data_IF_544806608833
#
_entry.id   IF_544806608833
#
_cell.length_a   1.000
_cell.length_b   1.000
_cell.length_c   1.000
_cell.angle_alpha   90.00
_cell.angle_beta   90.00
_cell.angle_gamma   90.00
#
_symmetry.space_group_name_H-M   'P 1'
#
loop_
_entity.id
_entity.type
_entity.pdbx_description
1 polymer ?
#
# COMPACT_ATOMS: atom_id res chain seq x y z
N UNK A 1 2.85 39.40 -27.64
CA UNK A 1 2.95 37.50 -27.02
C UNK A 1 3.78 37.67 -25.82
N UNK A 2 3.81 36.89 -24.64
CA UNK A 2 4.55 36.67 -23.95
C UNK A 2 6.11 35.46 -24.30
N UNK A 3 6.72 35.32 -24.68
CA UNK A 3 7.19 34.00 -24.72
C UNK A 3 7.87 33.78 -23.44
N UNK A 4 7.17 32.77 -22.97
CA UNK A 4 7.86 32.01 -21.42
C UNK A 4 8.87 31.31 -21.65
N UNK A 5 9.91 32.11 -22.13
CA UNK A 5 11.39 31.30 -21.56
C UNK A 5 11.93 31.69 -20.49
N UNK A 6 13.09 30.73 -20.05
CA UNK A 6 13.52 30.45 -18.92
C UNK A 6 14.35 31.88 -18.43
N UNK A 7 14.72 32.80 -18.98
CA UNK A 7 15.20 34.37 -19.16
C UNK A 7 14.48 35.34 -18.62
N UNK A 8 12.91 34.78 -19.14
CA UNK A 8 11.54 35.50 -18.74
C UNK A 8 11.33 35.46 -17.44
N UNK A 9 11.50 33.82 -16.92
CA UNK A 9 10.99 33.39 -16.41
C UNK A 9 11.41 33.86 -14.71
N UNK A 10 12.89 33.56 -14.55
CA UNK A 10 13.79 34.14 -13.75
C UNK A 10 13.89 35.60 -13.88
N UNK A 11 13.40 36.82 -14.70
CA UNK A 11 13.54 38.17 -14.44
C UNK A 11 12.08 38.40 -13.65
N UNK A 12 11.23 37.21 -14.01
CA UNK A 12 9.81 37.53 -13.10
C UNK A 12 10.13 37.22 -11.60
N UNK A 13 10.83 35.78 -11.35
CA UNK A 13 11.19 36.01 -10.22
C UNK A 13 11.94 36.58 -9.38
N UNK A 14 13.19 37.02 -9.83
CA UNK A 14 14.11 38.01 -9.18
C UNK A 14 13.25 39.11 -8.70
N UNK A 15 12.36 39.47 -9.58
CA UNK A 15 11.31 41.07 -9.54
C UNK A 15 9.97 40.60 -8.42
N UNK A 16 9.88 39.54 -8.40
CA UNK A 16 8.90 39.18 -7.05
C UNK A 16 9.42 38.47 -5.77
N UNK A 17 10.92 38.32 -5.67
CA UNK A 17 11.67 37.55 -4.27
C UNK A 17 11.65 36.29 -4.46
N UNK A 18 11.54 35.39 -5.25
CA UNK A 18 12.13 33.52 -6.17
C UNK A 18 10.41 33.24 -6.45
N UNK A 19 9.34 33.52 -5.84
CA UNK A 19 8.57 32.61 -5.93
C UNK A 19 7.34 33.34 -7.01
N UNK A 20 6.65 31.30 -7.44
CA UNK A 20 5.68 31.95 -8.60
C UNK A 20 4.27 32.33 -8.18
N UNK A 21 3.96 33.40 -8.49
CA UNK A 21 2.64 34.17 -8.37
C UNK A 21 1.30 33.45 -9.15
N UNK A 22 -0.30 33.58 -8.92
CA UNK A 22 -0.93 32.75 -9.61
C UNK A 22 -0.57 33.19 -11.13
N UNK A 23 -0.48 35.02 -10.97
CA UNK A 23 -0.39 35.99 -12.71
C UNK A 23 0.81 34.82 -13.37
N UNK A 24 2.06 34.62 -13.05
CA UNK A 24 2.66 34.03 -13.87
C UNK A 24 2.46 32.59 -14.14
N UNK A 25 1.67 31.67 -13.16
CA UNK A 25 1.05 30.90 -13.29
C UNK A 25 0.38 30.16 -14.38
N UNK A 26 -0.77 31.81 -14.23
CA UNK A 26 -1.20 31.25 -15.31
C UNK A 26 -0.77 31.83 -16.68
N UNK A 27 0.28 32.34 -16.86
CA UNK A 27 0.42 32.34 -18.30
C UNK A 27 1.41 30.98 -18.49
N UNK A 28 2.02 30.78 -17.42
CA UNK A 28 2.37 29.27 -18.00
C UNK A 28 1.93 28.41 -18.00
N UNK A 29 0.66 28.37 -17.42
CA UNK A 29 0.36 26.91 -17.82
C UNK A 29 -0.73 27.67 -19.41
N UNK A 30 -0.69 28.73 -19.94
CA UNK A 30 -1.61 28.97 -20.99
C UNK A 30 -0.24 28.42 -22.12
N UNK A 31 0.99 28.83 -21.84
CA UNK A 31 1.98 28.62 -22.70
C UNK A 31 2.59 27.25 -22.67
N UNK A 32 1.61 26.14 -21.67
CA UNK A 32 2.11 24.66 -21.60
C UNK A 32 4.08 24.34 -21.73
N UNK A 33 4.88 24.98 -22.26
CA UNK A 33 6.66 25.22 -22.02
C UNK A 33 7.10 25.81 -21.76
N UNK A 34 8.29 25.89 -21.43
CA UNK A 34 8.97 27.05 -20.53
C UNK A 34 10.13 27.06 -22.27
N UNK A 35 10.59 27.95 -22.82
CA UNK A 35 11.56 27.65 -23.45
C UNK A 35 13.14 27.94 -23.12
N UNK A 36 13.95 27.05 -23.87
CA UNK A 36 15.49 26.68 -23.50
C UNK A 36 16.06 26.96 -24.43
N UNK A 37 15.59 26.93 -26.17
CA UNK A 37 16.46 26.35 -27.17
C UNK A 37 16.65 27.85 -27.97
N UNK A 38 16.43 28.43 -27.71
CA UNK A 38 17.03 29.69 -28.64
C UNK A 38 17.69 30.83 -28.16
N UNK A 39 18.75 31.56 -28.40
CA UNK A 39 19.90 32.44 -27.89
C UNK A 39 19.20 33.50 -26.93
N UNK A 40 19.69 33.83 -25.77
CA UNK A 40 18.56 34.83 -24.77
C UNK A 40 17.74 33.75 -24.15
N UNK A 41 17.33 32.54 -24.19
CA UNK A 41 15.96 31.63 -23.70
C UNK A 41 16.91 31.09 -22.16
N UNK A 42 18.15 30.94 -22.39
CA UNK A 42 18.57 30.43 -21.00
C UNK A 42 19.68 31.30 -20.29
N UNK A 43 20.27 32.17 -21.12
CA UNK A 43 20.92 33.32 -20.57
C UNK A 43 20.71 34.85 -19.61
N UNK A 44 21.22 34.94 -18.90
CA UNK A 44 21.16 36.24 -18.11
C UNK A 44 21.37 37.34 -19.25
N UNK A 45 21.43 38.67 -18.64
CA UNK A 45 21.25 39.88 -19.52
C UNK A 45 22.92 40.31 -19.32
N UNK A 46 23.75 39.57 -18.11
CA UNK A 46 25.68 39.53 -18.62
C UNK A 46 25.95 38.23 -19.23
N UNK A 47 25.20 37.60 -19.76
CA UNK A 47 25.79 36.51 -20.53
C UNK A 47 25.92 34.91 -19.77
N UNK A 48 25.77 35.12 -18.24
CA UNK A 48 25.24 34.02 -17.57
C UNK A 48 24.38 32.76 -18.38
N UNK A 49 25.02 31.42 -17.63
CA UNK A 49 23.59 30.54 -18.17
C UNK A 49 22.87 30.47 -16.32
N UNK A 50 21.48 30.37 -16.90
CA UNK A 50 20.71 30.43 -15.85
C UNK A 50 20.00 28.92 -15.23
N UNK A 51 19.75 28.88 -13.93
CA UNK A 51 19.78 27.83 -13.50
C UNK A 51 18.57 27.08 -13.61
N UNK A 52 18.42 25.88 -14.70
CA UNK A 52 17.32 25.07 -14.75
C UNK A 52 16.55 24.80 -14.23
N UNK A 53 18.11 23.89 -13.03
CA UNK A 53 17.19 22.82 -12.02
C UNK A 53 16.64 23.76 -10.65
N UNK A 54 17.06 24.88 -10.73
CA UNK A 54 16.51 25.92 -9.44
C UNK A 54 15.17 26.30 -10.27
N UNK A 55 15.26 26.96 -11.47
CA UNK A 55 13.74 27.00 -11.95
C UNK A 55 12.68 25.80 -12.09
N UNK A 56 13.49 24.35 -12.07
CA UNK A 56 12.41 23.32 -12.57
C UNK A 56 11.73 23.21 -10.94
N UNK A 57 12.72 23.25 -9.63
CA UNK A 57 12.29 23.12 -8.26
C UNK A 57 11.25 24.50 -7.82
N UNK A 58 11.13 25.63 -8.61
CA UNK A 58 10.26 26.97 -8.20
C UNK A 58 8.98 26.22 -9.05
N UNK A 59 9.14 25.61 -10.08
CA UNK A 59 7.78 25.28 -10.76
C UNK A 59 7.64 24.22 -10.24
N UNK A 60 8.00 23.17 -9.84
CA UNK A 60 7.43 21.94 -8.57
C UNK A 60 6.38 22.59 -7.92
N UNK A 61 7.09 23.68 -6.68
CA UNK A 61 6.96 24.21 -5.76
C UNK A 61 5.51 24.91 -6.01
N UNK A 62 5.75 25.35 -6.91
CA UNK A 62 3.97 26.33 -7.35
C UNK A 62 2.94 26.02 -7.02
N UNK A 63 2.61 25.29 -6.07
CA UNK A 63 0.71 24.76 -5.75
C UNK A 63 -0.22 25.29 -5.88
N UNK A 64 -0.29 26.62 -6.57
CA UNK A 64 -1.04 27.29 -7.68
C UNK A 64 -1.34 26.81 -8.93
N UNK A 65 -0.58 26.04 -9.38
CA UNK A 65 -0.41 25.24 -10.34
C UNK A 65 -1.02 23.78 -10.33
N UNK A 66 -1.79 23.52 -11.33
CA UNK A 66 -1.94 21.50 -11.32
C UNK A 66 -0.79 20.80 -10.91
N UNK A 67 -0.87 19.91 -10.79
CA UNK A 67 0.35 18.78 -10.51
C UNK A 67 1.20 18.29 -11.90
N UNK A 68 0.39 17.88 -12.89
CA UNK A 68 0.76 18.12 -14.13
C UNK A 68 1.20 18.74 -15.08
N UNK A 69 0.47 20.00 -14.45
CA UNK A 69 1.16 21.17 -15.50
C UNK A 69 2.52 22.04 -14.75
N UNK A 70 2.71 21.89 -13.60
CA UNK A 70 3.93 21.67 -12.90
C UNK A 70 5.40 20.60 -13.70
N UNK A 71 4.90 19.47 -13.36
CA UNK A 71 5.62 18.50 -13.86
C UNK A 71 5.59 18.58 -15.95
N UNK A 72 4.94 19.13 -16.69
CA UNK A 72 5.20 19.58 -17.83
C UNK A 72 6.13 20.55 -18.22
N UNK A 73 6.16 21.73 -17.22
CA UNK A 73 6.64 23.13 -17.06
C UNK A 73 8.12 22.92 -16.68
N UNK A 74 8.54 21.84 -15.97
CA UNK A 74 9.90 21.35 -15.24
C UNK A 74 10.35 20.62 -16.12
N UNK A 75 9.69 19.66 -16.82
CA UNK A 75 10.15 18.91 -17.85
C UNK A 75 10.57 19.53 -19.20
N UNK A 76 9.99 20.61 -19.52
CA UNK A 76 10.43 21.33 -20.37
C UNK A 76 11.44 22.64 -20.81
N UNK A 77 12.19 22.61 -18.83
CA UNK A 77 13.61 23.12 -18.43
C UNK A 77 14.59 22.10 -18.84
N UNK A 78 14.11 20.81 -18.71
CA UNK A 78 15.39 20.02 -19.00
C UNK A 78 16.08 20.14 -18.19
N UNK A 79 16.21 19.79 -16.95
CA UNK A 79 17.02 19.88 -16.00
C UNK A 79 17.62 18.84 -15.46
N UNK A 80 19.14 19.03 -15.05
CA UNK A 80 19.81 18.01 -14.69
C UNK A 80 19.06 16.82 -13.84
N UNK A 81 19.02 15.75 -14.29
CA UNK A 81 18.35 14.52 -12.92
C UNK A 81 19.39 13.95 -12.57
N UNK A 82 19.30 12.93 -11.11
CA UNK A 82 17.55 13.04 -10.87
C UNK A 82 17.47 14.71 -9.55
N UNK A 83 16.66 15.27 -10.15
CA UNK A 83 16.59 16.66 -9.18
C UNK A 83 16.31 15.96 -7.24
N UNK A 84 16.93 17.13 -6.55
CA UNK A 84 16.49 16.98 -5.31
C UNK A 84 15.55 16.76 -4.45
N UNK A 85 15.73 15.76 -3.70
CA UNK A 85 13.68 15.81 -3.26
C UNK A 85 13.53 17.02 -2.32
N UNK A 86 14.58 16.96 -1.19
CA UNK A 86 14.44 17.98 -0.18
C UNK A 86 14.33 19.39 -0.56
N UNK A 87 14.31 19.63 -1.77
CA UNK A 87 14.18 21.05 -2.16
C UNK A 87 12.39 20.87 -2.78
N UNK A 88 11.81 20.08 -2.92
CA UNK A 88 10.36 20.00 -3.71
C UNK A 88 9.72 19.67 -2.33
N UNK A 89 8.93 20.27 -2.36
CA UNK A 89 7.61 20.24 -1.41
C UNK A 89 7.09 19.09 -0.90
N UNK A 90 7.13 18.32 -0.12
CA UNK A 90 6.15 17.21 0.03
C UNK A 90 4.70 17.14 0.61
N UNK A 91 3.19 16.67 -0.61
CA UNK A 91 2.09 17.40 -0.58
C UNK A 91 1.48 15.89 -0.97
N UNK A 92 0.65 16.26 -0.51
CA UNK A 92 -0.62 15.28 -0.39
C UNK A 92 -1.40 15.16 -1.96
N UNK A 93 -0.88 15.11 -2.74
CA UNK A 93 -1.21 14.77 -4.45
C UNK A 93 -0.46 13.81 -5.20
N UNK A 94 -0.48 13.28 -6.36
CA UNK A 94 0.20 12.71 -7.00
C UNK A 94 1.59 12.98 -7.93
N UNK A 95 1.91 14.03 -6.76
CA UNK A 95 2.78 14.82 -7.59
C UNK A 95 4.32 14.49 -8.02
N UNK A 96 4.43 13.40 -6.67
CA UNK A 96 5.72 12.51 -6.66
C UNK A 96 5.29 11.18 -7.64
N UNK A 97 4.31 10.69 -8.07
CA UNK A 97 3.96 10.10 -8.94
C UNK A 97 4.17 10.03 -10.50
N UNK A 98 4.08 11.45 -10.72
CA UNK A 98 3.90 11.85 -12.03
C UNK A 98 5.53 12.48 -12.06
N UNK A 99 6.53 13.01 -11.22
CA UNK A 99 7.66 12.83 -10.90
C UNK A 99 8.91 11.70 -11.40
N UNK A 100 8.32 10.72 -10.89
CA UNK A 100 8.84 9.41 -11.24
C UNK A 100 8.41 8.56 -12.47
N UNK A 101 7.45 9.21 -12.91
CA UNK A 101 6.91 8.79 -14.39
C UNK A 101 7.87 9.54 -15.58
N UNK A 102 7.94 10.95 -14.93
CA UNK A 102 8.96 11.81 -15.95
C UNK A 102 10.53 11.53 -15.31
N UNK A 103 11.13 10.61 -14.86
CA UNK A 103 12.39 10.52 -14.52
C UNK A 103 13.33 11.66 -13.71
N UNK A 104 12.19 12.67 -13.46
CA UNK A 104 12.75 13.89 -12.33
C UNK A 104 13.23 13.73 -11.38
N UNK A 105 12.57 12.84 -10.38
CA UNK A 105 13.62 12.32 -9.43
C UNK A 105 13.62 10.61 -9.40
N UNK A 106 14.53 10.25 -8.47
CA UNK A 106 15.16 8.93 -7.79
C UNK A 106 13.72 8.15 -7.49
N UNK A 107 14.12 7.08 -7.63
CA UNK A 107 12.76 6.02 -7.90
C UNK A 107 13.31 5.15 -6.32
N UNK A 108 13.64 6.05 -4.85
CA UNK A 108 14.62 5.52 -3.74
C UNK A 108 13.90 5.49 -2.70
N UNK A 109 14.47 5.70 -1.72
CA UNK A 109 13.97 5.71 -0.05
C UNK A 109 13.57 7.19 0.22
N UNK A 110 14.57 7.90 -0.13
CA UNK A 110 14.61 9.50 0.03
C UNK A 110 13.21 9.69 -0.82
N UNK A 111 13.26 9.64 -1.85
CA UNK A 111 11.81 10.09 -2.49
C UNK A 111 10.69 9.45 -1.89
N UNK A 112 10.46 8.18 -1.51
CA UNK A 112 9.17 7.94 -0.50
C UNK A 112 9.23 8.25 0.77
N UNK A 113 9.93 8.27 1.23
CA UNK A 113 10.09 9.56 2.33
C UNK A 113 9.16 10.91 2.42
N UNK A 114 9.28 11.35 1.59
CA UNK A 114 8.77 12.79 1.49
C UNK A 114 7.56 12.35 0.58
N UNK A 115 6.92 11.30 -0.07
CA UNK A 115 5.83 11.19 -0.93
C UNK A 115 5.04 10.13 0.66
N UNK A 116 5.61 9.78 1.61
CA UNK A 116 5.39 9.41 2.95
C UNK A 116 4.10 10.29 3.62
N UNK A 117 5.05 11.48 3.68
CA UNK A 117 4.56 12.98 4.36
C UNK A 117 2.82 13.52 3.89
N UNK A 118 3.09 13.04 2.34
CA UNK A 118 1.70 13.42 1.72
C UNK A 118 0.48 12.66 1.54
N UNK A 119 1.03 11.03 2.95
CA UNK A 119 -0.46 9.95 2.65
C UNK A 119 -0.17 9.34 2.00
N UNK A 120 -1.58 8.44 1.84
CA UNK A 120 -1.73 7.83 0.82
C UNK A 120 -2.22 8.54 -0.58
N UNK A 121 -2.67 9.45 -0.49
CA UNK A 121 -2.66 10.30 -1.97
C UNK A 121 -1.61 10.51 -2.50
N UNK A 122 -0.82 10.19 -1.99
CA UNK A 122 0.61 10.48 -3.05
C UNK A 122 1.26 9.73 -3.09
N UNK A 123 1.14 8.47 -2.01
CA UNK A 123 1.57 6.80 -1.67
C UNK A 123 1.13 6.12 -2.40
N UNK A 124 0.03 5.78 -3.14
CA UNK A 124 -0.59 5.38 -3.81
C UNK A 124 -0.23 4.75 -4.93
N UNK A 125 -0.40 6.48 -5.56
CA UNK A 125 -0.19 6.62 -6.93
C UNK A 125 2.14 6.89 -7.34
N UNK A 126 2.14 6.76 -6.05
CA UNK A 126 4.14 6.43 -6.07
C UNK A 126 4.31 4.85 -6.62
N UNK A 127 3.72 4.22 -5.69
CA UNK A 127 4.00 2.73 -5.39
C UNK A 127 3.83 2.36 -6.81
N UNK A 128 2.37 2.55 -7.22
CA UNK A 128 2.39 2.11 -8.90
C UNK A 128 3.41 2.37 -9.78
N UNK A 129 3.62 3.49 -9.53
CA UNK A 129 4.61 4.04 -10.92
C UNK A 129 6.01 3.32 -10.40
N UNK A 130 6.37 3.41 -9.37
CA UNK A 130 7.82 2.76 -9.12
C UNK A 130 8.03 1.62 -9.48
N UNK A 131 9.49 1.46 -10.05
CA UNK A 131 9.67 0.37 -10.56
C UNK A 131 10.75 -0.34 -9.41
N UNK A 132 11.20 0.31 -8.60
CA UNK A 132 12.16 -0.35 -7.41
C UNK A 132 11.77 -0.33 -5.89
N UNK A 133 10.60 -0.26 -5.87
CA UNK A 133 9.37 -0.05 -4.48
C UNK A 133 9.70 -1.42 -3.81
N UNK A 134 9.89 -2.55 -4.24
CA UNK A 134 10.09 -3.84 -3.64
C UNK A 134 11.78 -3.87 -2.77
N UNK A 135 12.80 -3.26 -3.22
CA UNK A 135 13.77 -2.92 -2.55
C UNK A 135 14.16 -2.15 -1.50
N UNK A 136 13.30 -1.22 -1.23
CA UNK A 136 13.47 -0.30 0.07
C UNK A 136 11.87 -0.51 0.42
N UNK A 137 11.00 -1.47 0.34
CA UNK A 137 9.78 -1.29 1.03
C UNK A 137 10.29 -1.73 2.14
N UNK A 138 9.76 -0.91 3.67
CA UNK A 138 9.67 -1.02 4.84
C UNK A 138 8.55 -1.15 5.25
N UNK A 139 8.41 -1.67 6.46
CA UNK A 139 6.93 -1.61 7.55
C UNK A 139 6.63 0.43 7.82
N UNK A 140 7.54 0.80 7.97
CA UNK A 140 7.41 2.17 8.34
C UNK A 140 6.73 3.04 7.36
N UNK A 141 7.06 3.02 5.69
CA UNK A 141 6.64 3.28 4.82
C UNK A 141 5.24 3.02 4.30
N UNK A 142 4.21 1.69 5.14
CA UNK A 142 2.92 1.02 4.79
C UNK A 142 2.13 1.49 6.57
N UNK A 143 2.71 2.11 7.31
CA UNK A 143 2.72 2.23 7.99
C UNK A 143 1.13 3.09 8.56
N UNK A 144 -0.03 2.02 9.07
CA UNK A 144 -1.55 2.55 9.03
C UNK A 144 -2.10 2.67 7.39
N UNK A 145 -1.43 2.12 6.21
CA UNK A 145 -1.86 2.11 5.15
C UNK A 145 -1.78 1.05 4.16
N UNK A 146 -1.32 -0.46 5.29
CA UNK A 146 -1.49 -1.85 4.44
C UNK A 146 -2.79 -2.41 3.85
N UNK A 147 -3.87 -1.80 4.51
CA UNK A 147 -5.08 -1.49 4.06
C UNK A 147 -5.66 -1.47 2.36
N UNK A 148 -5.00 0.04 2.10
CA UNK A 148 -5.73 0.49 1.41
C UNK A 148 -4.22 -0.11 0.17
N UNK A 149 -3.10 -0.44 0.47
CA UNK A 149 -2.19 -0.71 -0.55
C UNK A 149 -2.43 -2.54 -0.42
N UNK A 150 -3.52 -3.03 -0.18
CA UNK A 150 -3.83 -4.15 -0.79
C UNK A 150 -4.80 -4.48 -1.19
N UNK A 151 -5.78 -3.43 -1.03
CA UNK A 151 -7.18 -3.25 -1.43
C UNK A 151 -7.03 -3.02 -3.30
N UNK A 152 -6.59 -1.98 -3.96
CA UNK A 152 -5.62 -1.97 -4.94
C UNK A 152 -5.10 -2.79 -5.35
N UNK A 153 -4.99 -2.92 -7.03
CA UNK A 153 -5.03 -4.19 -7.60
C UNK A 153 -3.51 -3.71 -8.00
N UNK A 154 -2.66 -2.29 -8.49
CA UNK A 154 -1.57 -2.11 -8.80
C UNK A 154 -1.04 -1.99 -7.75
N UNK A 155 -1.16 -0.89 -6.71
CA UNK A 155 -0.33 -1.31 -5.32
C UNK A 155 -0.26 -2.89 -4.68
N UNK A 156 -0.90 -3.78 -5.05
CA UNK A 156 -0.71 -4.78 -4.07
C UNK A 156 0.10 -6.01 -4.74
N UNK A 157 -0.20 -5.20 -6.50
CA UNK A 157 1.03 -6.39 -6.83
C UNK A 157 2.49 -6.51 -7.13
N UNK A 158 2.58 -5.08 -6.22
CA UNK A 158 4.31 -4.66 -5.91
C UNK A 158 4.12 -4.80 -4.54
N UNK A 159 3.53 -4.58 -3.78
CA UNK A 159 3.77 -4.59 -1.99
C UNK A 159 3.29 -6.11 -1.36
N UNK A 160 2.26 -6.66 -2.21
CA UNK A 160 1.37 -7.55 -1.05
C UNK A 160 2.71 -8.73 -0.55
N UNK A 161 3.62 -9.20 -1.78
CA UNK A 161 4.52 -10.52 -1.30
C UNK A 161 5.05 -9.83 -0.35
N UNK A 162 6.03 -8.89 0.03
CA UNK A 162 6.76 -8.45 0.91
C UNK A 162 5.65 -8.39 2.39
N UNK A 163 4.48 -7.89 2.47
CA UNK A 163 3.43 -7.67 3.47
C UNK A 163 2.64 -8.91 3.99
N UNK A 164 2.66 -10.01 2.90
CA UNK A 164 2.00 -11.15 3.60
C UNK A 164 3.11 -12.26 4.03
N UNK A 165 4.39 -12.10 3.33
CA UNK A 165 5.61 -13.25 4.16
C UNK A 165 6.05 -12.41 5.65
N UNK A 166 5.45 -10.86 5.41
CA UNK A 166 6.25 -10.25 6.62
C UNK A 166 4.83 -9.55 7.93
N UNK A 167 3.70 -10.03 7.95
CA UNK A 167 2.64 -9.23 8.60
C UNK A 167 2.88 -8.79 9.65
N UNK A 168 3.41 -9.42 10.63
CA UNK A 168 3.65 -9.26 11.95
C UNK A 168 4.25 -8.05 12.10
N UNK A 169 5.06 -7.35 11.13
CA UNK A 169 6.36 -6.35 10.88
C UNK A 169 5.39 -5.47 9.98
N UNK A 170 4.46 -5.24 9.60
CA UNK A 170 3.21 -4.22 8.74
C UNK A 170 2.14 -4.37 9.07
N UNK A 171 2.04 -5.28 10.13
CA UNK A 171 0.48 -4.81 11.35
C UNK A 171 1.00 -4.62 12.39
N UNK A 172 1.41 -3.91 12.93
CA UNK A 172 1.83 -4.08 14.71
C UNK A 172 0.89 -3.96 15.37
N UNK A 173 -0.30 -3.28 15.53
CA UNK A 173 -1.12 -2.62 16.31
C UNK A 173 -2.83 -3.27 15.96
N UNK A 174 -2.70 -5.13 15.87
CA UNK A 174 -4.07 -5.61 15.79
C UNK A 174 -5.22 -4.36 14.73
N UNK A 175 -4.35 -3.98 13.76
CA UNK A 175 -5.78 -2.92 13.22
C UNK A 175 -6.25 -4.01 11.82
N UNK A 176 -7.49 -4.11 12.67
CA UNK A 176 -8.58 -5.18 11.86
C UNK A 176 -8.73 -4.69 10.60
N UNK A 177 -8.36 -3.48 9.99
CA UNK A 177 -8.67 -2.97 8.79
C UNK A 177 -7.44 -3.66 8.06
N UNK A 178 -6.42 -3.37 8.43
CA UNK A 178 -5.05 -3.77 7.98
C UNK A 178 -5.39 -5.46 7.87
N UNK A 179 -5.09 -6.26 8.99
CA UNK A 179 -5.59 -7.75 8.76
C UNK A 179 -6.68 -8.73 8.18
N UNK A 180 -7.61 -7.63 7.67
CA UNK A 180 -8.70 -8.33 6.99
C UNK A 180 -8.84 -7.83 5.54
N UNK A 181 -7.34 -7.24 5.14
CA UNK A 181 -7.24 -6.59 3.81
C UNK A 181 -6.34 -7.96 3.53
N UNK A 182 -5.02 -8.37 4.38
CA UNK A 182 -4.42 -9.94 4.45
C UNK A 182 -4.58 -10.91 4.11
N UNK A 183 -6.00 -11.05 5.10
CA UNK A 183 -6.66 -12.29 4.60
C UNK A 183 -7.68 -12.42 3.59
N UNK A 184 -8.19 -11.30 2.79
CA UNK A 184 -8.84 -10.89 1.48
C UNK A 184 -8.17 -11.23 0.67
N UNK A 185 -6.66 -11.20 0.77
CA UNK A 185 -5.70 -10.64 -0.63
C UNK A 185 -5.02 -12.29 -0.37
N UNK A 186 -4.82 -13.13 0.38
CA UNK A 186 -4.12 -14.67 0.62
C UNK A 186 -5.03 -15.31 0.21
N UNK A 187 -6.26 -15.20 0.52
CA UNK A 187 -7.63 -16.07 0.32
C UNK A 187 -7.73 -16.21 -1.28
N UNK A 188 -7.71 -14.82 -1.96
CA UNK A 188 -8.23 -14.89 -3.12
C UNK A 188 -7.06 -15.32 -3.94
N UNK A 189 -5.80 -15.12 -3.74
CA UNK A 189 -4.46 -15.20 -4.38
C UNK A 189 -3.65 -16.45 -4.04
N UNK A 190 -4.83 -17.53 -3.32
CA UNK A 190 -4.26 -18.81 -2.78
C UNK A 190 -2.54 -18.70 -2.22
N UNK A 191 -2.44 -17.29 -1.54
CA UNK A 191 -1.21 -17.86 -0.58
C UNK A 191 -1.30 -17.94 0.35
N UNK A 192 -0.31 -18.87 1.51
CA UNK A 192 -0.59 -19.64 2.64
C UNK A 192 0.10 -18.32 3.33
N UNK A 193 -0.72 -18.14 4.67
CA UNK A 193 0.12 -17.17 5.69
C UNK A 193 0.44 -18.35 6.45
N UNK A 194 1.46 -17.89 8.08
CA UNK A 194 1.60 -18.46 9.10
C UNK A 194 0.22 -18.97 9.76
N UNK A 195 0.57 -20.17 10.33
CA UNK A 195 -0.68 -20.25 11.16
C UNK A 195 -1.16 -19.31 12.39
N UNK A 196 0.07 -18.71 13.19
CA UNK A 196 -0.19 -17.86 13.98
C UNK A 196 -0.57 -16.40 13.87
N UNK A 197 -0.31 -15.83 12.32
CA UNK A 197 -1.00 -15.04 11.78
C UNK A 197 -2.91 -15.33 11.55
N UNK A 198 -3.34 -16.52 11.36
CA UNK A 198 -4.40 -16.53 10.53
C UNK A 198 -5.12 -17.31 12.28
N UNK A 199 -4.67 -17.55 13.61
CA UNK A 199 -4.74 -17.19 14.65
C UNK A 199 -5.22 -15.46 14.87
N UNK A 200 -4.11 -14.83 14.80
CA UNK A 200 -4.24 -13.51 15.20
C UNK A 200 -5.76 -12.87 14.12
N UNK A 201 -5.71 -13.11 13.16
CA UNK A 201 -6.53 -12.50 12.17
C UNK A 201 -8.41 -12.77 13.24
N UNK A 202 -8.42 -14.15 13.41
CA UNK A 202 -9.31 -14.83 14.18
C UNK A 202 -9.81 -13.87 14.76
N UNK A 203 -9.07 -13.75 16.48
CA UNK A 203 -9.22 -13.22 17.44
C UNK A 203 -9.30 -11.58 17.26
N UNK A 204 -8.72 -11.13 16.10
CA UNK A 204 -9.20 -9.85 16.28
C UNK A 204 -9.97 -9.55 15.84
N UNK A 205 -10.15 -10.31 14.33
CA UNK A 205 -12.05 -9.99 13.86
C UNK A 205 -13.27 -10.60 14.72
N UNK A 206 -13.03 -11.24 16.05
CA UNK A 206 -13.80 -11.50 16.93
C UNK A 206 -14.59 -10.39 17.39
N UNK A 207 -15.82 -10.66 17.35
CA UNK A 207 -17.49 -9.46 17.37
C UNK A 207 -17.39 -8.76 16.12
N UNK A 208 -16.63 -8.83 15.40
CA UNK A 208 -16.57 -8.11 13.99
C UNK A 208 -17.51 -8.75 13.27
N UNK A 209 -18.82 -7.80 12.48
CA UNK A 209 -19.99 -8.69 11.81
C UNK A 209 -19.59 -8.42 10.72
N UNK A 210 -18.39 -8.20 9.80
CA UNK A 210 -17.94 -8.74 8.53
C UNK A 210 -16.65 -9.96 8.56
N UNK A 211 -16.44 -9.97 9.97
CA UNK A 211 -15.59 -11.29 9.59
C UNK A 211 -16.40 -12.45 8.68
N UNK A 212 -15.65 -12.92 7.70
CA UNK A 212 -15.66 -14.48 7.08
C UNK A 212 -15.67 -15.71 7.56
N UNK A 213 -16.31 -16.74 8.15
CA UNK A 213 -15.73 -17.94 8.89
C UNK A 213 -15.28 -18.41 7.41
N UNK A 214 -15.94 -18.49 6.89
CA UNK A 214 -15.22 -19.73 5.78
C UNK A 214 -13.99 -19.54 5.14
N UNK A 215 -13.66 -17.93 5.00
CA UNK A 215 -12.16 -17.71 4.55
C UNK A 215 -11.49 -18.08 5.64
N UNK A 216 -11.29 -17.85 6.90
CA UNK A 216 -11.11 -18.22 8.43
C UNK A 216 -10.70 -19.82 8.26
N UNK A 217 -11.53 -20.57 8.16
CA UNK A 217 -11.06 -21.66 7.82
C UNK A 217 -10.18 -22.49 6.50
N UNK A 218 -10.20 -21.70 5.55
CA UNK A 218 -9.86 -21.42 3.86
C UNK A 218 -8.23 -21.26 4.69
N UNK A 219 -8.13 -20.10 5.45
CA UNK A 219 -6.77 -20.04 5.38
C UNK A 219 -6.04 -20.69 6.50
N UNK A 220 -7.12 -20.98 7.24
CA UNK A 220 -6.38 -22.02 8.39
C UNK A 220 -6.06 -23.47 7.65
N UNK A 221 -6.59 -23.98 6.73
CA UNK A 221 -6.52 -25.15 6.29
C UNK A 221 -5.25 -25.14 5.18
N UNK A 222 -4.86 -23.86 4.53
CA UNK A 222 -4.16 -23.79 3.61
C UNK A 222 -2.98 -22.91 3.92
N UNK A 223 -2.67 -22.57 5.79
CA UNK A 223 -1.81 -22.34 6.37
C UNK A 223 -0.23 -22.84 6.09
N UNK A 224 1.06 -22.01 6.14
CA UNK A 224 2.17 -22.84 6.01
C UNK A 224 3.08 -21.86 6.95
N UNK A 225 3.94 -23.15 7.80
CA UNK A 225 3.91 -24.49 7.59
C UNK A 225 2.26 -25.18 8.00
N UNK A 226 1.84 -26.30 7.97
CA UNK A 226 0.62 -26.49 8.67
C UNK A 226 0.27 -26.46 9.94
N UNK A 227 -1.16 -26.25 9.95
CA UNK A 227 -1.41 -25.81 11.37
C UNK A 227 -1.42 -26.89 12.52
N UNK A 228 -1.43 -26.51 13.56
CA UNK A 228 -1.24 -28.11 14.34
C UNK A 228 -2.05 -27.70 15.69
N UNK A 229 -2.57 -28.66 16.26
CA UNK A 229 -4.03 -28.68 17.19
C UNK A 229 -4.37 -27.48 17.55
N UNK A 230 -3.40 -27.07 18.37
CA UNK A 230 -3.46 -25.73 19.32
C UNK A 230 -4.11 -24.47 18.25
N UNK A 231 -3.41 -24.49 17.28
CA UNK A 231 -3.42 -23.49 15.98
C UNK A 231 -5.08 -23.14 15.73
N UNK A 232 -5.67 -24.78 15.41
CA UNK A 232 -6.71 -25.00 15.13
C UNK A 232 -8.03 -24.39 16.53
N UNK A 233 -7.62 -25.00 17.18
CA UNK A 233 -8.23 -24.77 18.65
C UNK A 233 -8.52 -23.36 18.81
N UNK A 234 -7.71 -22.29 19.11
CA UNK A 234 -7.24 -20.60 19.29
C UNK A 234 -7.77 -20.21 18.12
N UNK A 235 -8.11 -20.49 16.87
CA UNK A 235 -8.90 -20.15 15.90
C UNK A 235 -10.36 -20.42 15.83
N UNK A 236 -10.61 -21.56 16.13
CA UNK A 236 -12.42 -21.47 16.35
C UNK A 236 -13.11 -20.91 17.59
N UNK A 237 -11.67 -20.76 18.52
CA UNK A 237 -12.41 -19.77 19.65
C UNK A 237 -13.03 -18.51 19.48
N UNK A 238 -12.77 -18.05 18.23
CA UNK A 238 -12.91 -16.80 17.50
C UNK A 238 -14.19 -16.38 16.21
N UNK A 239 -14.44 -17.62 16.50
CA UNK A 239 -15.40 -17.69 14.94
C UNK A 239 -16.65 -18.00 15.45
N UNK A 240 -17.22 -17.89 16.60
CA UNK A 240 -18.43 -17.72 17.31
C UNK A 240 -18.95 -18.91 17.36
N UNK A 241 -20.22 -19.38 17.69
CA UNK A 241 -21.08 -20.44 17.22
C UNK A 241 -20.90 -21.04 16.48
N UNK A 242 -21.16 -22.73 15.95
CA UNK A 242 -20.81 -23.65 16.74
C UNK A 242 -19.22 -23.64 17.51
N UNK A 243 -18.26 -23.32 16.33
CA UNK A 243 -16.97 -23.24 16.78
C UNK A 243 -16.07 -22.76 17.90
N UNK A 244 -16.57 -21.84 18.85
CA UNK A 244 -15.95 -21.50 20.10
C UNK A 244 -16.77 -22.70 21.17
N UNK A 245 -17.86 -23.73 20.67
CA UNK A 245 -17.43 -25.10 21.66
C UNK A 245 -16.32 -26.06 21.83
N UNK A 246 -15.62 -25.65 21.31
CA UNK A 246 -13.87 -26.30 21.48
C UNK A 246 -13.21 -26.03 22.46
N UNK A 247 -13.94 -25.22 23.13
CA UNK A 247 -13.46 -24.32 24.39
C UNK A 247 -13.71 -25.22 25.43
N UNK A 248 -15.10 -26.05 25.77
CA UNK A 248 -15.40 -26.75 26.70
C UNK A 248 -15.57 -28.09 26.62
N UNK A 249 -14.51 -28.92 27.85
CA UNK A 249 -14.54 -30.31 27.80
C UNK A 249 -16.12 -31.13 27.79
N UNK A 250 -16.15 -31.89 27.21
CA UNK A 250 -17.48 -32.64 26.88
C UNK A 250 -18.73 -32.01 26.21
N UNK A 251 -18.45 -30.77 25.46
CA UNK A 251 -19.24 -30.26 24.81
C UNK A 251 -19.62 -31.00 23.34
N UNK A 252 -20.92 -31.30 23.20
CA UNK A 252 -21.06 -32.16 21.74
C UNK A 252 -21.78 -31.24 20.42
N UNK A 253 -21.06 -31.18 19.63
CA UNK A 253 -21.50 -29.92 18.50
C UNK A 253 -21.19 -30.56 17.05
N UNK A 254 -22.24 -30.38 16.24
CA UNK A 254 -22.31 -30.31 14.79
C UNK A 254 -21.32 -29.68 13.51
N UNK A 255 -20.83 -30.13 13.08
CA UNK A 255 -20.33 -29.58 11.22
C UNK A 255 -20.96 -30.31 10.32
N UNK A 256 -20.87 -29.29 9.46
CA UNK A 256 -20.98 -29.68 7.93
C UNK A 256 -19.99 -30.68 7.57
N UNK A 257 -20.65 -31.50 6.53
CA UNK A 257 -19.35 -32.60 6.14
C UNK A 257 -18.73 -31.78 4.49
N UNK A 258 -17.43 -31.42 5.25
CA UNK A 258 -16.52 -30.96 3.36
C UNK A 258 -15.34 -31.06 3.70
N UNK A 259 -14.56 -31.04 2.88
CA UNK A 259 -13.28 -31.44 2.34
C UNK A 259 -12.33 -30.62 3.69
N UNK A 260 -12.45 -29.52 4.22
CA UNK A 260 -11.67 -28.11 4.90
C UNK A 260 -12.10 -28.93 6.13
N UNK A 261 -13.05 -29.30 6.93
CA UNK A 261 -14.00 -29.24 8.41
C UNK A 261 -12.83 -30.68 8.36
N UNK A 262 -12.97 -31.85 7.45
CA UNK A 262 -12.44 -33.14 7.63
C UNK A 262 -11.04 -32.92 8.13
N UNK A 263 -10.41 -32.45 6.96
CA UNK A 263 -9.15 -32.15 6.97
C UNK A 263 -8.63 -31.11 8.62
N UNK A 264 -8.90 -30.51 9.09
CA UNK A 264 -9.06 -29.82 10.50
C UNK A 264 -9.75 -30.44 11.65
N UNK A 265 -10.46 -31.55 11.08
CA UNK A 265 -11.00 -32.48 12.68
C UNK A 265 -9.77 -33.50 13.01
N UNK A 266 -9.16 -33.98 11.42
CA UNK A 266 -8.00 -34.76 11.45
C UNK A 266 -7.11 -34.66 12.65
N UNK A 267 -6.95 -33.41 12.30
CA UNK A 267 -5.61 -32.93 13.20
C UNK A 267 -6.11 -32.57 14.61
N UNK A 268 -6.89 -32.29 15.11
CA UNK A 268 -7.68 -32.40 16.74
C UNK A 268 -7.41 -33.85 16.99
N UNK A 269 -7.95 -34.67 16.09
CA UNK A 269 -8.28 -35.58 16.43
C UNK A 269 -7.07 -36.46 16.61
N UNK A 270 -5.79 -36.53 16.14
CA UNK A 270 -4.76 -37.00 15.87
C UNK A 270 -3.65 -36.83 16.92
N UNK A 271 -4.35 -35.72 17.86
CA UNK A 271 -3.42 -35.18 18.79
C UNK A 271 -4.85 -35.33 20.34
N UNK A 272 -5.81 -36.50 20.64
CA UNK A 272 -6.68 -36.47 20.84
C UNK A 272 -7.53 -35.07 21.86
N UNK A 273 -7.64 -34.44 20.84
CA UNK A 273 -8.19 -33.06 21.35
C UNK A 273 -9.63 -33.17 21.12
N UNK A 274 -10.33 -34.05 20.45
CA UNK A 274 -11.61 -34.20 20.37
C UNK A 274 -11.38 -35.65 19.79
N UNK A 275 -12.86 -36.20 20.22
CA UNK A 275 -13.58 -37.10 19.65
C UNK A 275 -14.11 -36.85 18.62
N UNK A 276 -14.25 -37.81 17.26
CA UNK A 276 -15.17 -37.65 16.37
C UNK A 276 -16.10 -38.89 15.78
N UNK A 277 -17.31 -38.56 15.78
CA UNK A 277 -18.41 -39.65 15.20
C UNK A 277 -18.18 -39.70 13.46
N UNK A 278 -18.67 -40.99 13.06
CA UNK A 278 -19.04 -41.16 11.88
C UNK A 278 -19.91 -39.99 10.92
N UNK A 279 -19.37 -39.68 10.15
CA UNK A 279 -20.81 -38.65 9.15
C UNK A 279 -22.13 -39.06 9.09
N UNK A 280 -22.58 -38.49 9.75
CA UNK A 280 -24.31 -39.36 10.14
C UNK A 280 -25.18 -39.15 8.29
N UNK A 281 -24.80 -40.03 7.85
CA UNK A 281 -26.33 -40.06 6.33
C UNK A 281 -27.63 -39.95 7.31
N UNK A 282 -28.48 -39.17 6.28
CA UNK A 282 -28.11 -38.16 5.13
C UNK A 282 -28.29 -37.05 5.64
N UNK A 283 -27.99 -36.44 6.64
CA UNK A 283 -27.32 -35.30 7.42
C UNK A 283 -26.47 -34.34 6.31
N UNK A 284 -25.60 -35.47 6.82
CA UNK A 284 -24.08 -35.37 6.11
C UNK A 284 -23.24 -34.27 6.96
N UNK A 285 -23.01 -34.84 8.27
CA UNK A 285 -22.91 -33.85 9.20
C UNK A 285 -21.63 -34.47 9.97
N UNK A 286 -20.50 -33.85 10.59
CA UNK A 286 -19.69 -34.47 11.98
C UNK A 286 -20.34 -33.94 12.79
N UNK A 287 -20.39 -35.63 13.86
CA UNK A 287 -20.73 -34.95 15.40
C UNK A 287 -19.18 -35.02 16.24
N UNK A 288 -19.09 -34.08 16.85
CA UNK A 288 -17.75 -33.76 17.26
C UNK A 288 -18.05 -33.88 18.80
N UNK A 289 -17.37 -34.43 19.69
CA UNK A 289 -16.84 -34.30 21.53
C UNK A 289 -16.11 -33.33 22.17
N UNK A 290 -15.54 -33.07 22.36
CA UNK A 290 -14.22 -32.12 23.32
C UNK A 290 -13.87 -33.29 23.75
N UNK A 291 -12.66 -33.48 24.62
CA UNK A 291 -12.11 -34.54 25.46
C UNK A 291 -11.80 -33.41 26.43
#
# INVERSE_FOLDING_TARGET
MFRASLANLERYRAARGGDLDEHLGGLLEKAGRVYVDEDGDSTDADGSELDRQDAAVAVLNASTLATQVRVDLATSLEPATPLVVDDIGCEASDLFALLLAADLVADDEVTFACVRLGGWAALGPAIKVSGRIESFLSPELLDGMVADALSDAGTAAKVAGEVLRNVNSYVSEDDWAALKAVAKYADKHAVALDPAVVVRIARVGDGHNDQDVARMLRLLDAASPAAVADHVIETFKHLGGPYNRITNPGDSFEFNFDDIHDRLLRILYSENRISRGYPRIPKRRYSVTVN
#
